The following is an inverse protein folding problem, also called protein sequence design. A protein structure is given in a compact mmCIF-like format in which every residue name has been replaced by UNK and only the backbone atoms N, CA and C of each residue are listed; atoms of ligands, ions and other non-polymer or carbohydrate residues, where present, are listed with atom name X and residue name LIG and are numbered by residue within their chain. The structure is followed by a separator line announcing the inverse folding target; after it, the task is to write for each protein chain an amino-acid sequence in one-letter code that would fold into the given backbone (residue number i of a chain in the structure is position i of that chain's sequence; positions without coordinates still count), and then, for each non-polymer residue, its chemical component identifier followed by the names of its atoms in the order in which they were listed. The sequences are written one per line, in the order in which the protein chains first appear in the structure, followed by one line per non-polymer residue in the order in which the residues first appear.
data_IF_616291599281
#
_entry.id   IF_616291599281
#
_cell.length_a   1.000
_cell.length_b   1.000
_cell.length_c   1.000
_cell.angle_alpha   90.00
_cell.angle_beta   90.00
_cell.angle_gamma   90.00
#
_symmetry.space_group_name_H-M   'P 1'
#
loop_
_entity.id
_entity.type
_entity.pdbx_description
1 polymer ?
#
# COMPACT_ATOMS: atom_id res chain seq x y z
N UNK A 1 16.30 -1.18 15.45
CA UNK A 1 14.78 -1.28 16.08
C UNK A 1 14.26 -0.98 17.77
N UNK A 2 13.42 -0.14 18.52
CA UNK A 2 13.63 -0.22 20.18
C UNK A 2 12.56 -1.62 19.95
N UNK A 3 12.93 -2.56 21.17
CA UNK A 3 12.13 -3.97 21.41
C UNK A 3 10.45 -3.79 21.64
N UNK A 4 10.28 -3.03 21.68
CA UNK A 4 9.17 -2.23 22.44
C UNK A 4 8.48 -2.30 20.64
N UNK A 5 9.11 -1.08 20.31
CA UNK A 5 7.80 -0.46 18.91
C UNK A 5 8.01 -2.15 17.81
N UNK A 6 9.22 -3.09 17.71
CA UNK A 6 8.77 -4.03 16.82
C UNK A 6 7.81 -4.75 17.40
N UNK A 7 7.74 -5.39 18.93
CA UNK A 7 6.57 -6.04 19.32
C UNK A 7 5.19 -4.98 19.16
N UNK A 8 4.79 -3.98 19.50
CA UNK A 8 3.65 -3.07 19.49
C UNK A 8 3.14 -3.23 17.22
N UNK A 9 4.18 -3.02 16.57
CA UNK A 9 3.72 -3.15 15.23
C UNK A 9 3.49 -4.66 14.83
N UNK A 10 4.11 -5.83 15.14
CA UNK A 10 3.50 -7.37 15.05
C UNK A 10 2.59 -7.23 15.88
N UNK A 11 2.01 -6.85 16.72
CA UNK A 11 0.50 -6.89 17.66
C UNK A 11 0.07 -6.21 16.79
N UNK A 12 -0.14 -5.04 16.28
CA UNK A 12 -1.25 -4.01 15.25
C UNK A 12 -1.48 -5.34 14.38
N UNK A 13 -0.14 -5.55 14.15
CA UNK A 13 -0.40 -6.21 12.23
C UNK A 13 -1.18 -8.17 12.35
N UNK A 14 -0.86 -8.70 13.56
CA UNK A 14 -1.60 -9.54 13.89
C UNK A 14 -3.09 -9.36 14.01
N UNK A 15 -3.05 -8.42 14.98
CA UNK A 15 -4.52 -7.30 15.00
C UNK A 15 -5.60 -7.24 13.57
N UNK A 16 -4.51 -6.41 13.31
CA UNK A 16 -5.34 -5.74 11.55
C UNK A 16 -5.87 -7.07 10.65
N UNK A 17 -4.66 -8.15 10.76
CA UNK A 17 -5.11 -9.19 9.97
C UNK A 17 -6.43 -10.05 10.23
N UNK A 18 -6.60 -10.05 11.78
CA UNK A 18 -7.45 -11.07 11.75
C UNK A 18 -8.93 -10.33 12.23
N UNK A 19 -8.99 -8.56 12.48
CA UNK A 19 -10.04 -8.06 12.06
C UNK A 19 -10.93 -8.17 10.29
N UNK A 20 -9.35 -7.69 9.88
CA UNK A 20 -9.99 -7.76 8.20
C UNK A 20 -10.44 -9.29 7.68
N UNK A 21 -9.66 -9.92 8.46
CA UNK A 21 -10.11 -12.23 7.76
C UNK A 21 -11.35 -11.97 8.34
N UNK A 22 -11.54 -11.51 9.84
CA UNK A 22 -13.12 -11.85 9.97
C UNK A 22 -14.31 -10.83 9.58
N UNK A 23 -13.81 -9.79 9.33
CA UNK A 23 -14.90 -8.51 8.45
C UNK A 23 -15.17 -9.18 7.02
N UNK A 24 -14.11 -9.75 6.42
CA UNK A 24 -14.33 -10.29 4.86
C UNK A 24 -15.13 -11.97 5.06
N UNK A 25 -15.20 -12.60 5.96
CA UNK A 25 -15.55 -13.89 6.49
C UNK A 25 -17.03 -13.06 6.75
N UNK A 26 -17.13 -12.45 7.30
CA UNK A 26 -18.86 -11.87 7.34
C UNK A 26 -19.39 -11.43 6.57
N UNK A 27 -18.46 -10.44 5.54
CA UNK A 27 -19.02 -10.18 3.96
C UNK A 27 -19.41 -11.19 3.68
N UNK A 28 -18.28 -12.26 2.98
CA UNK A 28 -18.78 -12.92 1.99
C UNK A 28 -20.15 -14.26 2.99
N UNK A 29 -20.36 -14.32 4.11
CA UNK A 29 -21.80 -15.41 4.81
C UNK A 29 -22.36 -14.51 4.81
N UNK A 30 -22.38 -13.34 4.70
CA UNK A 30 -23.84 -12.53 4.77
C UNK A 30 -24.05 -11.57 3.73
N UNK A 31 -23.95 -11.94 2.74
CA UNK A 31 -23.73 -11.21 1.27
C UNK A 31 -22.98 -9.71 1.35
N UNK A 32 -22.40 -8.91 2.19
CA UNK A 32 -22.28 -7.61 2.20
C UNK A 32 -21.55 -7.10 1.42
N UNK A 33 -21.48 -6.54 0.11
CA UNK A 33 -20.86 -6.31 -0.76
C UNK A 33 -19.61 -5.47 -0.55
N UNK A 34 -19.94 -4.51 0.44
CA UNK A 34 -18.65 -3.06 0.88
C UNK A 34 -17.95 -4.38 1.78
N UNK A 35 -18.25 -4.94 2.30
CA UNK A 35 -16.90 -5.83 3.34
C UNK A 35 -16.26 -6.74 2.66
N UNK A 36 -16.64 -7.26 1.10
CA UNK A 36 -15.74 -7.75 0.05
C UNK A 36 -14.98 -7.15 -0.92
N UNK A 37 -15.36 -5.49 -0.68
CA UNK A 37 -14.65 -4.68 -1.91
C UNK A 37 -13.22 -4.79 -1.63
N UNK A 38 -13.16 -3.80 -2.63
CA UNK A 38 -11.50 -3.09 -2.86
C UNK A 38 -11.87 -1.93 -1.87
N UNK A 39 -12.44 -1.53 -1.85
CA UNK A 39 -13.22 0.05 -1.03
C UNK A 39 -12.58 -0.32 0.54
N UNK A 40 -13.08 -1.28 1.32
CA UNK A 40 -12.85 -1.72 2.38
C UNK A 40 -11.44 -2.60 2.76
N UNK A 41 -10.66 -3.23 1.90
CA UNK A 41 -9.05 -3.38 1.28
C UNK A 41 -8.62 -2.34 2.22
N UNK A 42 -8.74 -1.34 0.70
CA UNK A 42 -8.00 -0.28 1.06
C UNK A 42 -8.15 0.75 2.62
N UNK A 43 -9.74 0.67 2.72
CA UNK A 43 -9.82 1.02 4.14
C UNK A 43 -9.09 0.77 5.74
N UNK A 44 -9.28 -0.88 5.19
CA UNK A 44 -8.55 -2.05 6.32
C UNK A 44 -6.32 -1.16 6.30
N UNK A 45 -6.21 -1.43 5.13
CA UNK A 45 -4.72 -1.22 4.75
C UNK A 45 -4.16 -0.02 5.15
N UNK A 46 -5.09 1.56 5.40
CA UNK A 46 -4.34 2.69 5.39
C UNK A 46 -4.17 2.92 6.53
N UNK A 47 -4.37 2.56 7.79
CA UNK A 47 -3.84 2.92 8.46
C UNK A 47 -2.49 2.44 8.76
N UNK A 48 -1.69 1.23 7.88
CA UNK A 48 -0.98 0.70 8.32
C UNK A 48 -0.07 1.83 7.01
N UNK A 49 -0.54 2.14 6.09
CA UNK A 49 0.42 2.72 4.93
C UNK A 49 0.56 4.05 5.57
N UNK A 50 -0.49 5.03 6.33
CA UNK A 50 0.04 6.27 7.20
C UNK A 50 0.90 5.75 8.30
N UNK A 51 1.02 4.51 8.86
CA UNK A 51 1.70 4.31 9.72
C UNK A 51 3.89 4.28 9.07
N UNK A 52 3.34 3.36 8.20
CA UNK A 52 4.70 3.13 7.79
C UNK A 52 5.27 4.36 7.01
N UNK A 53 4.05 5.83 6.25
CA UNK A 53 5.20 6.64 5.79
C UNK A 53 5.15 7.73 7.02
N UNK A 54 4.70 7.82 7.66
CA UNK A 54 4.96 8.56 9.57
C UNK A 54 6.36 7.78 9.54
N UNK A 55 5.93 6.57 10.10
CA UNK A 55 7.65 5.85 10.99
C UNK A 55 8.54 6.22 9.64
N UNK A 56 8.78 5.78 8.51
CA UNK A 56 10.03 6.05 7.64
C UNK A 56 10.41 7.25 7.41
N UNK A 57 9.74 8.37 7.45
CA UNK A 57 9.57 9.60 7.56
C UNK A 57 10.49 10.65 8.50
N UNK A 58 10.04 9.46 9.93
CA UNK A 58 10.64 10.24 11.12
C UNK A 58 11.84 9.53 11.15
N UNK A 59 11.74 8.58 10.63
CA UNK A 59 13.62 7.93 10.40
C UNK A 59 14.10 8.49 9.65
N UNK A 60 13.78 8.61 8.44
CA UNK A 60 14.52 9.66 7.28
C UNK A 60 14.95 11.32 8.24
N UNK A 61 14.78 11.83 9.06
CA UNK A 61 14.68 12.99 9.36
C UNK A 61 15.28 12.80 10.34
N UNK A 62 15.67 11.91 11.27
CA UNK A 62 16.42 11.40 12.31
C UNK A 62 18.07 10.88 11.97
N UNK A 63 17.78 10.37 11.02
CA UNK A 63 19.18 9.42 10.68
C UNK A 63 19.53 9.61 9.29
N UNK A 64 19.03 10.31 8.56
CA UNK A 64 19.38 10.60 7.32
C UNK A 64 19.83 9.20 6.60
N UNK A 65 18.99 7.86 6.56
CA UNK A 65 19.67 6.69 5.63
C UNK A 65 18.87 6.67 4.53
N UNK A 66 19.55 6.17 3.70
CA UNK A 66 18.95 6.38 2.22
C UNK A 66 17.69 5.66 2.00
N UNK A 67 18.36 4.20 2.59
CA UNK A 67 16.81 3.20 2.67
C UNK A 67 15.38 3.52 2.87
N UNK A 68 15.66 4.53 4.41
CA UNK A 68 14.65 5.35 4.84
C UNK A 68 13.65 5.84 3.87
N UNK A 69 14.56 7.22 2.92
CA UNK A 69 14.18 7.78 2.01
C UNK A 69 13.36 7.09 0.84
N UNK A 70 13.82 5.68 0.32
CA UNK A 70 13.63 4.83 -0.50
C UNK A 70 12.16 4.18 -0.61
N UNK A 71 12.09 3.62 0.62
CA UNK A 71 10.76 3.22 1.55
C UNK A 71 9.68 4.32 1.35
N UNK A 72 10.00 5.38 2.39
CA UNK A 72 9.03 6.79 2.32
C UNK A 72 8.74 6.69 0.41
N UNK A 73 9.48 7.33 -0.15
CA UNK A 73 9.09 7.14 -1.76
C UNK A 73 8.17 5.70 -2.22
N UNK A 74 8.62 4.75 -1.82
CA UNK A 74 7.77 3.47 -2.01
C UNK A 74 6.19 3.73 -1.68
N UNK A 75 6.39 4.14 -0.58
CA UNK A 75 4.74 3.78 0.80
C UNK A 75 3.97 5.20 -0.27
N UNK A 76 4.43 6.86 -0.28
CA UNK A 76 4.16 7.64 -1.07
C UNK A 76 3.97 7.17 -2.78
N UNK A 77 4.83 6.88 -3.48
CA UNK A 77 3.95 6.16 -4.56
C UNK A 77 3.09 5.25 -4.68
N UNK A 78 2.73 4.25 -3.63
CA UNK A 78 1.84 3.45 -3.17
C UNK A 78 0.71 4.69 -3.18
N UNK A 79 0.66 5.34 -2.38
CA UNK A 79 -0.47 6.87 -2.31
C UNK A 79 -1.29 7.54 -2.98
N UNK A 80 -0.04 7.41 -4.31
CA UNK A 80 0.02 8.04 -5.11
C UNK A 80 -0.95 7.44 -6.31
N UNK A 81 -0.65 6.41 -6.42
CA UNK A 81 -1.33 5.17 -7.48
C UNK A 81 -2.98 4.75 -6.71
N UNK A 82 -3.45 4.81 -5.31
CA UNK A 82 -4.18 4.90 -5.26
C UNK A 82 -5.22 6.01 -5.24
N UNK A 83 -4.89 7.43 -5.01
CA UNK A 83 -5.23 8.63 -5.13
C UNK A 83 -5.55 8.40 -6.74
N UNK A 84 -4.93 8.33 -7.55
CA UNK A 84 -4.91 8.14 -9.38
C UNK A 84 -6.18 7.38 -9.53
N UNK A 85 -6.41 6.38 -8.85
CA UNK A 85 -7.48 5.40 -9.18
C UNK A 85 -9.12 6.13 -8.10
N UNK A 86 -8.87 6.18 -6.97
CA UNK A 86 -9.93 6.96 -6.22
C UNK A 86 -10.54 8.82 -7.14
N UNK A 87 -9.59 9.51 -7.77
CA UNK A 87 -9.63 10.38 -8.15
C UNK A 87 -10.29 10.47 -9.66
N UNK A 88 -9.84 8.95 -10.95
CA UNK A 88 -10.30 8.47 -11.68
C UNK A 88 -12.06 8.16 -11.77
N UNK A 89 -12.23 7.37 -10.50
CA UNK A 89 -13.47 6.88 -9.85
C UNK A 89 -14.33 7.86 -9.95
N UNK A 90 -13.75 8.89 -9.12
CA UNK A 90 -14.34 10.04 -8.59
C UNK A 90 -15.20 11.21 -9.76
N UNK A 91 -14.02 10.99 -10.94
CA UNK A 91 -14.23 11.82 -11.72
C UNK A 91 -15.67 11.63 -13.28
N UNK A 92 -15.27 9.63 -12.84
CA UNK A 92 -16.64 8.91 -13.59
C UNK A 92 -16.06 8.79 -14.68
N UNK A 93 -14.52 8.75 -15.34
CA UNK A 93 -13.73 8.94 -16.71
C UNK A 93 -14.12 7.55 -17.33
N UNK A 94 -14.46 6.52 -16.61
CA UNK A 94 -14.73 5.08 -17.41
C UNK A 94 -15.57 5.56 -17.55
N UNK A 95 -17.34 5.71 -17.85
CA UNK A 95 -18.59 6.12 -18.46
C UNK A 95 -18.26 6.55 -19.78
N UNK A 96 -17.03 7.77 -19.69
CA UNK A 96 -17.07 8.72 -20.30
C UNK A 96 -16.34 8.35 -21.77
N UNK A 97 -15.40 7.24 -21.02
CA UNK A 97 -14.22 6.49 -22.39
C UNK A 97 -15.36 5.29 -22.91
N UNK A 98 -16.02 4.26 -22.05
CA UNK A 98 -16.69 3.70 -22.82
C UNK A 98 -18.22 4.45 -24.07
N UNK A 99 -18.80 5.46 -23.77
CA UNK A 99 -19.66 6.15 -24.58
C UNK A 99 -18.52 6.58 -25.73
N UNK A 100 -17.42 6.54 -25.90
CA UNK A 100 -16.33 6.87 -27.07
C UNK A 100 -15.48 5.23 -27.67
N UNK A 101 -16.27 3.98 -26.76
CA UNK A 101 -15.42 2.48 -27.30
C UNK A 101 -14.87 2.24 -26.80
N UNK A 102 -13.92 2.94 -26.12
CA UNK A 102 -12.73 2.91 -25.41
C UNK A 102 -12.65 2.14 -24.28
N UNK A 103 -12.57 0.94 -23.78
CA UNK A 103 -12.19 -0.24 -22.87
C UNK A 103 -11.48 -0.40 -22.20
N UNK A 104 -11.22 1.05 -21.15
CA UNK A 104 -10.39 1.49 -20.21
C UNK A 104 -11.23 2.16 -19.03
N UNK A 105 -10.50 1.15 -17.76
CA UNK A 105 -11.93 1.38 -16.32
C UNK A 105 -10.57 2.31 -15.59
N UNK A 106 -11.28 2.48 -14.19
CA UNK A 106 -10.55 2.70 -13.02
C UNK A 106 -9.48 1.46 -12.65
N UNK A 107 -9.99 -0.02 -12.76
CA UNK A 107 -9.27 -0.95 -12.67
C UNK A 107 -7.91 -0.90 -13.54
N UNK A 108 -7.96 -0.77 -14.54
CA UNK A 108 -6.95 -0.20 -15.67
C UNK A 108 -5.72 0.36 -14.91
N UNK A 109 -5.66 1.61 -14.50
CA UNK A 109 -5.36 2.60 -14.01
C UNK A 109 -4.54 2.47 -12.89
N UNK A 110 -5.12 1.30 -12.06
CA UNK A 110 -4.89 1.06 -10.70
C UNK A 110 -3.54 -0.15 -10.96
N UNK A 111 -3.93 -1.26 -11.91
CA UNK A 111 -2.88 -2.56 -12.36
C UNK A 111 -1.66 -1.72 -13.01
N UNK A 112 -1.99 -0.87 -13.99
CA UNK A 112 -0.81 0.25 -14.37
C UNK A 112 0.07 0.53 -13.33
N UNK A 113 -0.34 1.21 -12.93
CA UNK A 113 0.43 2.14 -11.49
C UNK A 113 0.85 1.37 -10.70
N UNK A 114 0.07 -0.19 -10.38
CA UNK A 114 0.83 -0.98 -9.22
C UNK A 114 1.92 -2.08 -9.94
N UNK A 115 2.04 -2.27 -11.78
CA UNK A 115 3.05 -2.59 -12.23
C UNK A 115 3.89 -1.88 -11.78
N UNK A 116 4.05 -0.45 -12.65
CA UNK A 116 5.02 0.66 -12.20
C UNK A 116 5.85 0.67 -10.78
N UNK A 117 4.72 0.26 -10.28
CA UNK A 117 5.25 0.24 -8.77
C UNK A 117 6.27 -0.31 -8.27
N UNK A 118 5.83 -1.70 -8.75
CA UNK A 118 6.81 -2.99 -8.62
C UNK A 118 7.71 -2.67 -9.52
N UNK A 119 7.70 -2.37 -10.35
CA UNK A 119 9.04 -2.05 -11.12
C UNK A 119 9.55 -0.96 -10.05
N UNK A 120 9.51 0.40 -9.82
CA UNK A 120 10.19 0.65 -8.81
C UNK A 120 10.68 0.36 -8.10
N UNK A 121 10.27 -1.07 -7.51
CA UNK A 121 10.51 -1.24 -6.01
C UNK A 121 11.72 -2.54 -6.25
N UNK A 122 11.61 -2.93 -7.58
CA UNK A 122 12.88 -4.04 -8.23
C UNK A 122 14.04 -3.12 -8.38
N UNK A 123 14.23 -2.69 -8.83
CA UNK A 123 15.09 -1.73 -9.64
C UNK A 123 15.60 -0.75 -8.30
N UNK A 124 14.89 0.29 -7.60
CA UNK A 124 15.74 1.08 -6.52
C UNK A 124 15.54 0.64 -5.41
N UNK A 125 14.08 -0.51 -4.38
CA UNK A 125 14.60 -0.58 -3.31
C UNK A 125 15.05 -1.87 -3.24
N UNK A 126 14.96 -2.96 -3.89
CA UNK A 126 16.01 -4.22 -3.80
C UNK A 126 17.56 -4.14 -3.70
N UNK A 127 18.15 -3.15 -4.54
CA UNK A 127 19.51 -3.15 -4.74
C UNK A 127 20.15 -2.52 -2.66
N UNK A 128 18.98 -2.00 -2.55
CA UNK A 128 19.42 -0.75 -0.72
C UNK A 128 18.60 -1.65 -0.09
N UNK A 129 18.44 -3.30 0.27
CA UNK A 129 17.90 -3.73 1.27
C UNK A 129 19.28 -4.92 1.05
N UNK A 130 20.15 -4.54 1.82
CA UNK A 130 21.27 -5.05 2.33
C UNK A 130 20.90 -6.21 3.62
N UNK A 131 21.31 -7.45 3.15
CA UNK A 131 21.19 -8.64 4.32
C UNK A 131 21.76 -8.21 5.19
N UNK A 132 21.82 -7.94 6.73
CA UNK A 132 23.14 -8.05 7.95
C UNK A 132 24.07 -9.62 7.92
N UNK A 133 24.16 -10.29 6.78
CA UNK A 133 24.64 -11.50 6.81
C UNK A 133 26.15 -11.05 6.05
N UNK A 134 27.15 -9.82 5.39
CA UNK A 134 27.20 -9.78 4.94
C UNK A 134 28.57 -8.41 5.80
N UNK A 135 28.73 -8.88 7.16
CA UNK A 135 29.79 -8.47 8.20
C UNK A 135 30.02 -9.58 8.80
N UNK A 136 30.84 -10.48 8.28
CA UNK A 136 32.04 -11.22 8.39
C UNK A 136 32.82 -11.69 7.15
N UNK A 137 33.82 -10.33 6.61
CA UNK A 137 34.87 -10.97 6.12
C UNK A 137 36.02 -9.81 6.82
#
# INVERSE_FOLDING_TARGET
ADSRLRRGLLAYGWGNMGLYATAVLIGALAPLQFLISFEFLILAAAPSIIGFILLNGWRYWQFRQRLDAVLLGTWLSLGAVLGLYFLYYLLGITSRLWAQGIWFSENDVLHLGLIAWMVYIGWIVLPQVQDLTNRHH
#
